data_IF_886683578460
#
_entry.id   IF_886683578460
#
_cell.length_a   1.000
_cell.length_b   1.000
_cell.length_c   1.000
_cell.angle_alpha   90.00
_cell.angle_beta   90.00
_cell.angle_gamma   90.00
#
_symmetry.space_group_name_H-M   'P 1'
#
loop_
_entity.id
_entity.type
_entity.pdbx_description
1 polymer ?
#
# COMPACT_ATOMS: atom_id res chain seq x y z
N UNK A 1 18.90 7.47 -59.88
CA UNK A 1 17.20 7.35 -59.95
C UNK A 1 16.35 7.70 -58.70
N UNK A 2 15.85 9.05 -58.70
CA UNK A 2 14.97 9.61 -57.26
C UNK A 2 13.57 9.46 -56.86
N UNK A 3 13.96 8.22 -56.07
CA UNK A 3 12.35 7.30 -55.64
C UNK A 3 11.44 8.09 -54.86
N UNK A 4 11.02 9.60 -55.92
CA UNK A 4 10.17 10.08 -54.79
C UNK A 4 8.98 9.62 -54.59
N UNK A 5 8.36 9.07 -53.54
CA UNK A 5 7.54 7.92 -53.29
C UNK A 5 7.07 8.42 -51.83
N UNK A 6 6.53 9.45 -51.73
CA UNK A 6 5.62 10.15 -51.05
C UNK A 6 4.31 8.93 -50.62
N UNK A 7 4.35 8.04 -50.53
CA UNK A 7 3.61 7.08 -50.29
C UNK A 7 3.63 7.22 -48.71
N UNK A 8 2.09 7.56 -48.59
CA UNK A 8 1.14 7.74 -47.10
C UNK A 8 0.44 6.62 -46.67
N UNK A 9 -0.35 5.78 -47.77
CA UNK A 9 -1.31 5.26 -47.41
C UNK A 9 -1.21 3.46 -48.31
N UNK A 10 -1.88 2.66 -47.26
CA UNK A 10 -1.94 1.35 -48.32
C UNK A 10 -2.76 1.02 -50.12
N UNK A 11 -3.77 2.16 -49.86
CA UNK A 11 -4.35 2.61 -50.69
C UNK A 11 -4.00 3.07 -52.55
N UNK A 12 -2.15 3.81 -51.89
CA UNK A 12 -2.05 3.99 -53.07
C UNK A 12 -0.73 3.02 -53.73
N UNK A 13 -0.39 1.76 -52.90
CA UNK A 13 0.25 0.40 -53.09
C UNK A 13 -0.55 -0.40 -54.09
N UNK A 14 -1.96 -0.06 -53.58
CA UNK A 14 -2.71 -1.05 -54.40
C UNK A 14 -3.08 -2.66 -54.23
N UNK A 15 -2.58 -3.02 -55.81
CA UNK A 15 -2.02 -4.71 -56.01
C UNK A 15 0.16 -4.94 -56.09
N UNK A 16 0.37 -3.71 -56.13
CA UNK A 16 2.23 -3.95 -56.68
C UNK A 16 2.73 -4.87 -55.09
N UNK A 17 2.05 -4.79 -53.88
CA UNK A 17 2.49 -5.55 -52.97
C UNK A 17 1.91 -7.41 -53.11
N UNK A 18 1.02 -7.31 -53.55
CA UNK A 18 0.82 -9.22 -54.42
C UNK A 18 1.53 -9.22 -55.77
N UNK A 19 1.33 -8.18 -56.32
CA UNK A 19 2.54 -9.03 -58.00
C UNK A 19 3.91 -8.85 -57.65
N UNK A 20 4.54 -7.90 -56.40
CA UNK A 20 5.78 -8.52 -55.89
C UNK A 20 6.16 -9.97 -55.31
N UNK A 21 4.83 -10.53 -54.32
CA UNK A 21 5.22 -11.71 -53.99
C UNK A 21 4.74 -12.51 -55.65
N UNK A 22 3.89 -12.52 -56.54
CA UNK A 22 3.92 -13.03 -57.65
C UNK A 22 4.62 -13.55 -58.53
N UNK A 23 5.28 -12.45 -58.56
CA UNK A 23 6.91 -12.48 -59.74
C UNK A 23 8.17 -12.73 -58.37
N UNK A 24 7.91 -13.20 -57.66
CA UNK A 24 8.99 -13.51 -56.39
C UNK A 24 10.46 -12.71 -56.12
N UNK A 25 9.56 -10.83 -56.77
CA UNK A 25 10.85 -9.84 -55.77
C UNK A 25 10.52 -9.58 -54.71
N UNK A 26 11.70 -10.76 -53.92
CA UNK A 26 11.36 -10.53 -52.29
C UNK A 26 11.95 -9.10 -51.87
N UNK A 27 12.76 -8.34 -52.32
CA UNK A 27 13.63 -7.39 -52.35
C UNK A 27 12.55 -6.21 -52.26
N UNK A 28 12.07 -5.83 -53.63
CA UNK A 28 10.96 -5.05 -53.74
C UNK A 28 9.67 -5.15 -52.78
N UNK A 29 9.01 -6.28 -52.92
CA UNK A 29 8.41 -6.48 -51.54
C UNK A 29 8.76 -5.93 -50.24
N UNK A 30 9.88 -6.04 -49.37
CA UNK A 30 11.09 -6.09 -48.02
C UNK A 30 10.61 -4.08 -48.19
N UNK A 31 11.01 -3.84 -49.31
CA UNK A 31 11.09 -2.51 -49.53
C UNK A 31 9.94 -1.47 -49.49
N UNK A 32 8.77 -2.30 -50.36
CA UNK A 32 7.62 -1.78 -50.38
C UNK A 32 6.75 -1.86 -48.83
N UNK A 33 6.75 -3.45 -48.18
CA UNK A 33 6.48 -2.77 -46.56
C UNK A 33 6.98 -2.46 -45.77
N UNK A 34 8.39 -2.08 -45.70
CA UNK A 34 9.48 -0.92 -45.28
C UNK A 34 8.73 0.36 -44.97
N UNK A 35 7.93 0.69 -46.44
CA UNK A 35 7.62 1.95 -46.76
C UNK A 35 6.05 1.79 -45.77
N UNK A 36 5.53 0.82 -45.98
CA UNK A 36 3.92 1.12 -45.52
C UNK A 36 4.12 1.02 -43.88
N UNK A 37 5.15 0.33 -43.32
CA UNK A 37 5.28 0.35 -41.79
C UNK A 37 5.76 1.68 -41.14
N UNK A 38 4.91 2.71 -41.04
CA UNK A 38 4.66 3.85 -40.78
C UNK A 38 5.07 3.66 -38.96
N UNK A 39 6.07 3.93 -38.31
CA UNK A 39 6.54 3.98 -36.78
C UNK A 39 5.17 2.85 -36.22
N UNK A 40 5.74 1.62 -35.82
CA UNK A 40 4.00 1.35 -35.00
C UNK A 40 4.22 1.96 -33.56
N UNK A 41 4.78 3.00 -33.22
CA UNK A 41 4.06 3.77 -32.07
C UNK A 41 3.29 4.66 -32.50
N UNK A 42 3.36 5.09 -33.27
CA UNK A 42 1.51 6.28 -33.84
C UNK A 42 0.46 5.01 -34.39
N UNK A 43 1.07 3.88 -34.47
CA UNK A 43 -0.75 2.81 -33.80
C UNK A 43 -0.92 2.23 -32.60
N UNK A 44 -0.57 3.19 -31.79
CA UNK A 44 -0.62 2.91 -30.33
C UNK A 44 -2.28 3.96 -30.06
N UNK A 45 -3.49 2.90 -30.25
CA UNK A 45 -4.96 3.37 -29.84
C UNK A 45 -4.82 3.82 -28.39
N UNK A 46 -3.52 3.68 -27.73
CA UNK A 46 -3.59 3.77 -25.78
C UNK A 46 -3.05 5.26 -25.97
N UNK A 47 -3.29 5.99 -26.68
CA UNK A 47 -2.60 7.70 -26.62
C UNK A 47 -2.72 7.61 -24.51
N UNK A 48 -2.01 7.00 -23.75
CA UNK A 48 -1.96 7.51 -22.34
C UNK A 48 -2.79 8.82 -21.85
N UNK A 49 -3.94 9.38 -21.66
CA UNK A 49 -4.36 10.63 -21.38
C UNK A 49 -3.51 10.82 -20.17
N UNK A 50 -3.52 12.43 -20.57
CA UNK A 50 -2.50 12.50 -18.99
C UNK A 50 -2.90 12.20 -17.75
N UNK A 51 -2.00 11.43 -16.95
CA UNK A 51 -2.62 10.89 -15.47
C UNK A 51 -3.70 12.04 -15.15
N UNK A 52 -4.76 11.77 -15.07
CA UNK A 52 -5.66 11.89 -14.60
C UNK A 52 -5.33 12.10 -12.77
N UNK A 53 -5.20 13.08 -12.04
CA UNK A 53 -4.62 12.37 -10.67
C UNK A 53 -5.88 11.96 -9.92
N UNK A 54 -5.58 10.87 -8.97
CA UNK A 54 -6.65 10.12 -8.53
C UNK A 54 -8.30 11.49 -7.73
N UNK A 55 -7.61 12.04 -7.46
CA UNK A 55 -8.90 13.10 -7.09
C UNK A 55 -9.68 13.86 -8.13
N UNK A 56 -9.32 13.85 -9.59
CA UNK A 56 -9.98 14.16 -10.65
C UNK A 56 -10.78 13.15 -10.84
N UNK A 57 -10.41 11.95 -11.05
CA UNK A 57 -11.70 10.78 -11.23
C UNK A 57 -12.42 10.96 -10.13
N UNK A 58 -12.00 10.72 -9.00
CA UNK A 58 -12.88 10.91 -7.52
C UNK A 58 -13.89 11.59 -8.06
N UNK A 59 -13.86 13.13 -8.71
CA UNK A 59 -14.68 14.13 -8.21
C UNK A 59 -15.82 13.74 -9.64
N UNK A 60 -14.97 13.09 -10.75
CA UNK A 60 -15.76 12.48 -11.75
C UNK A 60 -16.52 11.72 -11.62
N UNK A 61 -16.41 11.23 -11.02
CA UNK A 61 -17.23 9.36 -10.52
C UNK A 61 -18.04 9.55 -9.42
N UNK A 62 -18.30 10.87 -8.41
CA UNK A 62 -18.64 10.92 -7.19
C UNK A 62 -18.79 10.61 -5.71
N UNK A 63 -17.00 9.65 -5.94
CA UNK A 63 -16.85 8.58 -4.97
C UNK A 63 -16.73 9.11 -3.81
N UNK A 64 -17.22 9.23 -2.81
CA UNK A 64 -16.62 9.26 -1.02
C UNK A 64 -15.33 9.68 -1.26
N UNK A 65 -14.66 10.08 0.20
CA UNK A 65 -13.55 10.74 0.17
C UNK A 65 -12.36 8.85 0.56
N UNK A 66 -11.31 8.78 0.26
CA UNK A 66 -10.28 7.91 0.88
C UNK A 66 -10.66 7.31 2.32
N UNK A 67 -10.94 5.70 2.53
CA UNK A 67 -10.83 5.29 3.86
C UNK A 67 -9.37 5.85 4.84
N UNK A 68 -9.56 6.00 5.34
CA UNK A 68 -8.07 6.74 6.34
C UNK A 68 -7.33 5.38 6.85
N UNK A 69 -6.46 5.58 6.25
CA UNK A 69 -5.15 3.97 6.93
C UNK A 69 -5.19 4.23 8.46
N UNK A 70 -4.44 5.26 8.96
CA UNK A 70 -4.49 5.21 10.64
C UNK A 70 -5.22 6.50 10.82
N UNK A 71 -4.86 6.48 12.02
CA UNK A 71 -5.75 7.31 13.15
C UNK A 71 -5.34 7.20 14.60
N UNK A 72 -4.78 8.57 15.20
CA UNK A 72 -4.60 8.63 15.82
C UNK A 72 -5.51 8.41 17.39
N UNK A 73 -5.84 6.90 18.14
CA UNK A 73 -6.72 6.96 19.12
C UNK A 73 -6.74 7.68 20.33
N UNK A 74 -6.10 8.56 20.59
CA UNK A 74 -6.37 9.84 21.23
C UNK A 74 -7.41 10.78 20.91
N UNK A 75 -7.38 10.69 19.31
CA UNK A 75 -8.59 11.88 18.89
C UNK A 75 -9.79 11.42 18.83
N UNK A 76 -10.10 10.16 18.75
CA UNK A 76 -11.03 9.11 18.60
C UNK A 76 -12.36 9.37 19.63
N UNK A 77 -13.65 10.06 19.23
CA UNK A 77 -14.57 9.16 20.06
C UNK A 77 -14.97 8.15 19.46
N UNK A 78 -14.83 6.93 20.35
CA UNK A 78 -15.08 5.69 19.85
C UNK A 78 -16.79 5.33 19.19
N UNK A 79 -16.26 4.77 18.33
CA UNK A 79 -17.32 4.32 17.98
C UNK A 79 -18.71 2.64 17.92
N UNK A 80 -19.72 2.83 18.85
CA UNK A 80 -20.61 1.92 19.15
C UNK A 80 -21.00 1.34 18.18
N UNK A 81 -20.31 0.44 17.79
CA UNK A 81 -21.34 -1.09 16.37
C UNK A 81 -22.05 -1.34 17.28
N UNK A 82 -22.05 -1.81 18.16
CA UNK A 82 -23.50 -2.67 18.99
C UNK A 82 -24.61 -1.87 18.51
N UNK A 83 -25.01 -0.47 19.44
CA UNK A 83 -26.05 -0.16 19.15
C UNK A 83 -26.42 0.18 17.50
N UNK A 84 -25.69 0.72 16.72
CA UNK A 84 -26.05 0.46 15.77
C UNK A 84 -26.08 -1.13 14.94
N UNK A 85 -26.24 -1.81 14.99
CA UNK A 85 -26.58 -3.20 14.50
C UNK A 85 -27.43 -3.34 15.44
N UNK A 86 -28.03 -3.06 16.57
CA UNK A 86 -29.17 -3.28 16.87
C UNK A 86 -30.64 -2.58 16.65
N UNK A 87 -30.30 -1.39 16.27
CA UNK A 87 -31.24 -0.39 15.81
C UNK A 87 -31.55 -0.55 14.38
N UNK A 88 -30.47 -0.68 13.48
CA UNK A 88 -30.36 -0.55 12.05
C UNK A 88 -30.56 -2.25 11.08
N UNK A 89 -30.27 -2.95 12.01
CA UNK A 89 -30.00 -4.38 11.54
C UNK A 89 -28.49 -4.15 10.44
N UNK A 90 -27.97 -5.53 10.12
CA UNK A 90 -26.79 -6.04 9.52
C UNK A 90 -27.09 -4.64 8.27
N UNK A 91 -27.96 -4.54 7.63
CA UNK A 91 -27.77 -3.59 6.39
C UNK A 91 -27.61 -2.35 6.67
N UNK A 92 -28.30 -1.61 7.24
CA UNK A 92 -28.26 -0.02 8.11
C UNK A 92 -26.48 0.26 8.81
N UNK A 93 -26.24 -1.08 8.86
CA UNK A 93 -24.21 -1.26 9.93
C UNK A 93 -23.54 -1.28 8.27
N UNK A 94 -23.97 -1.83 7.80
CA UNK A 94 -22.59 -1.74 5.90
C UNK A 94 -22.96 -1.05 5.76
N UNK A 95 -24.43 0.33 5.25
CA UNK A 95 -24.31 1.19 4.50
C UNK A 95 -23.80 2.34 5.22
N UNK A 96 -24.16 2.12 6.67
CA UNK A 96 -23.43 3.62 7.47
C UNK A 96 -21.52 3.08 7.11
N UNK A 97 -21.11 2.24 7.30
CA UNK A 97 -19.85 1.61 6.90
C UNK A 97 -19.44 2.18 5.67
N UNK A 98 -19.95 1.88 4.63
CA UNK A 98 -20.11 2.30 3.67
C UNK A 98 -20.25 3.67 3.22
N UNK A 99 -20.94 4.66 3.72
CA UNK A 99 -20.57 6.15 4.15
C UNK A 99 -20.07 6.55 4.89
N UNK A 100 -19.29 6.31 5.97
CA UNK A 100 -18.32 6.97 6.66
C UNK A 100 -17.30 5.44 7.25
N UNK A 101 -16.01 5.17 6.45
CA UNK A 101 -15.73 4.39 6.35
C UNK A 101 -14.64 4.78 7.60
N UNK A 102 -14.37 4.07 8.83
CA UNK A 102 -13.81 3.65 9.95
C UNK A 102 -12.15 4.14 9.37
N UNK A 103 -11.66 4.51 9.87
CA UNK A 103 -9.79 4.14 10.13
C UNK A 103 -9.22 2.47 10.17
N UNK A 104 -8.88 2.33 8.99
CA UNK A 104 -8.15 0.56 9.02
C UNK A 104 -7.22 -0.31 10.37
N UNK A 105 -6.46 1.26 10.67
CA UNK A 105 -5.17 1.12 11.73
C UNK A 105 -6.03 2.24 12.69
N UNK A 106 -5.94 2.23 13.81
CA UNK A 106 -5.76 2.90 15.73
C UNK A 106 -4.19 2.62 15.73
N UNK A 107 -3.79 3.85 15.30
CA UNK A 107 -2.60 4.03 16.33
C UNK A 107 -2.34 4.80 17.34
N UNK A 108 -1.49 4.21 18.41
CA UNK A 108 -1.13 4.69 19.22
C UNK A 108 -0.52 6.11 19.33
N UNK A 109 0.02 6.38 20.54
CA UNK A 109 1.15 7.30 20.27
C UNK A 109 2.20 7.33 19.71
N UNK A 110 2.49 5.92 19.28
CA UNK A 110 3.89 5.39 18.68
C UNK A 110 3.51 5.16 17.73
N UNK A 111 5.06 5.61 16.40
CA UNK A 111 4.76 4.97 15.26
C UNK A 111 4.93 3.55 15.23
N UNK A 112 4.44 2.43 14.65
CA UNK A 112 4.50 1.23 14.47
C UNK A 112 5.52 0.52 14.67
N UNK A 113 6.48 0.94 14.03
CA UNK A 113 8.54 0.95 14.43
C UNK A 113 8.77 0.52 15.88
N UNK A 114 8.19 1.81 15.81
CA UNK A 114 8.76 1.92 17.67
C UNK A 114 7.66 0.89 18.75
N UNK A 115 6.38 1.09 18.34
CA UNK A 115 5.45 -0.34 19.19
C UNK A 115 6.20 -1.24 19.05
N UNK A 116 6.99 -1.79 17.78
CA UNK A 116 7.50 -3.20 17.59
C UNK A 116 8.79 -3.61 18.34
N UNK A 117 9.30 -2.44 18.61
CA UNK A 117 10.87 -2.51 19.11
C UNK A 117 9.78 -2.50 20.63
N UNK A 118 9.59 -1.78 20.85
CA UNK A 118 8.95 -1.01 22.56
C UNK A 118 8.16 -2.59 23.16
N UNK A 119 7.43 -3.11 22.13
CA UNK A 119 6.54 -4.19 22.72
C UNK A 119 7.79 -5.82 23.09
N UNK A 120 8.52 -5.55 22.58
CA UNK A 120 10.15 -6.59 22.78
C UNK A 120 11.18 -6.23 23.81
N UNK A 121 11.01 -4.88 24.09
CA UNK A 121 11.34 -4.35 25.54
C UNK A 121 10.83 -4.78 26.93
N UNK A 122 11.81 -4.79 27.80
CA UNK A 122 11.11 -4.87 29.25
C UNK A 122 10.27 -3.72 29.63
N UNK A 123 9.47 -4.39 30.29
CA UNK A 123 8.38 -3.51 31.39
C UNK A 123 9.09 -2.30 31.72
N UNK A 124 10.37 -1.96 32.27
CA UNK A 124 10.77 -0.84 32.91
C UNK A 124 11.52 0.07 31.82
N UNK A 125 12.36 -0.58 30.37
CA UNK A 125 12.07 0.13 28.93
C UNK A 125 10.81 1.00 28.48
N UNK A 126 9.41 0.12 28.84
CA UNK A 126 8.55 0.46 28.28
C UNK A 126 7.81 1.60 29.02
N UNK A 127 8.17 1.42 30.52
CA UNK A 127 7.84 2.58 31.43
C UNK A 127 8.76 4.22 31.50
N UNK A 128 9.94 3.81 30.79
CA UNK A 128 10.79 4.79 30.46
C UNK A 128 10.27 5.82 29.60
N UNK A 129 10.26 5.29 28.38
CA UNK A 129 9.76 5.74 27.10
C UNK A 129 8.48 6.35 27.57
N UNK A 130 7.30 6.13 28.24
CA UNK A 130 6.13 7.12 28.66
C UNK A 130 6.28 7.75 29.37
N UNK A 131 7.48 8.72 29.94
CA UNK A 131 7.67 9.30 30.47
C UNK A 131 6.78 9.48 31.80
N UNK A 132 6.35 7.92 31.93
CA UNK A 132 6.33 7.84 33.56
C UNK A 132 7.37 7.90 34.22
N UNK A 133 8.00 8.68 34.67
CA UNK A 133 9.34 8.92 35.61
C UNK A 133 8.61 7.86 36.95
N UNK A 134 9.12 6.85 37.23
CA UNK A 134 8.80 5.69 38.65
C UNK A 134 9.37 6.93 39.42
N UNK A 135 8.47 7.76 39.84
CA UNK A 135 8.62 8.54 40.78
C UNK A 135 9.11 7.09 42.12
N UNK A 136 10.22 7.25 42.32
CA UNK A 136 11.15 6.45 43.25
C UNK A 136 10.53 5.28 44.05
N UNK A 137 9.23 4.67 43.88
CA UNK A 137 8.84 3.58 44.39
C UNK A 137 10.16 2.79 44.74
N UNK A 138 10.61 3.04 46.04
CA UNK A 138 11.54 2.47 46.74
C UNK A 138 11.85 1.30 46.30
N UNK A 139 13.30 1.16 45.33
CA UNK A 139 13.39 -0.05 44.75
C UNK A 139 13.92 -1.23 45.64
N UNK A 140 12.48 -2.02 46.20
CA UNK A 140 12.94 -3.00 46.99
C UNK A 140 13.30 -4.27 46.12
N UNK A 141 14.76 -4.06 46.67
CA UNK A 141 16.19 -4.49 45.58
C UNK A 141 15.33 -5.68 45.90
N UNK A 142 15.07 -6.44 44.87
CA UNK A 142 14.49 -8.12 44.48
C UNK A 142 16.30 -8.61 44.65
N UNK A 143 17.36 -9.03 45.84
CA UNK A 143 18.17 -9.69 45.73
C UNK A 143 18.52 -10.32 44.52
N UNK A 144 19.80 -10.34 43.81
CA UNK A 144 20.33 -10.85 42.52
C UNK A 144 19.83 -12.21 42.90
N UNK A 145 19.25 -13.21 41.59
CA UNK A 145 18.91 -14.46 42.03
C UNK A 145 20.43 -15.41 42.74
N UNK A 146 21.82 -15.02 42.12
CA UNK A 146 23.09 -15.58 43.17
C UNK A 146 22.88 -15.23 44.70
N UNK A 147 21.95 -14.24 44.81
CA UNK A 147 22.04 -14.15 46.36
C UNK A 147 21.13 -14.75 46.88
N UNK A 148 20.10 -15.12 46.27
CA UNK A 148 18.65 -15.82 46.83
C UNK A 148 18.78 -16.93 46.92
N UNK A 149 19.85 -17.85 45.69
CA UNK A 149 20.09 -19.27 46.04
C UNK A 149 21.37 -19.42 47.09
N UNK A 150 22.44 -17.94 47.29
CA UNK A 150 23.39 -18.27 48.76
C UNK A 150 22.40 -18.07 49.96
N UNK A 151 21.03 -17.60 50.21
CA UNK A 151 20.34 -17.35 51.22
C UNK A 151 19.93 -18.70 51.73
N UNK A 152 19.15 -19.22 50.46
CA UNK A 152 18.55 -20.57 50.26
C UNK A 152 19.46 -21.45 51.02
N UNK A 153 20.69 -21.90 50.57
CA UNK A 153 21.77 -22.27 50.79
C UNK A 153 21.97 -22.35 52.36
N UNK A 154 22.08 -21.60 52.75
CA UNK A 154 22.58 -20.81 54.19
C UNK A 154 21.37 -21.13 55.14
N UNK A 155 20.21 -21.16 54.88
CA UNK A 155 18.92 -21.69 55.67
C UNK A 155 18.60 -23.13 55.32
N UNK A 156 18.58 -23.31 54.61
CA UNK A 156 19.36 -25.20 54.52
C UNK A 156 20.58 -25.78 55.45
N UNK A 157 21.39 -24.95 55.12
CA UNK A 157 22.62 -25.88 56.14
C UNK A 157 22.78 -25.14 57.72
N UNK A 158 21.96 -24.13 58.01
CA UNK A 158 21.56 -23.84 59.39
C UNK A 158 20.68 -24.87 60.01
N UNK A 159 19.91 -25.63 59.45
CA UNK A 159 18.59 -26.65 59.76
C UNK A 159 18.81 -27.85 60.02
N UNK A 160 20.37 -28.24 60.19
CA UNK A 160 20.85 -29.39 60.64
C UNK A 160 22.01 -29.70 62.11
#
# INVERSE_FOLDING_TARGET
>A
MLIDVNVINELDLGSRLNFAIAAQRRGEFALLLSLLSADIRDMAQFGLKKEQGEAQLRRQFDVSEPQALVVDMTRMTGWDHSQSFFNDSMAGFRLRHSLLPEPLLFAGHWPGDLLDVLNNCSHTVKQRSLNQETESTNVREVPHLCDQLHAQRLMINSSL
#
